data_IF_811199901632
#
_entry.id   IF_811199901632
#
_cell.length_a   1.000
_cell.length_b   1.000
_cell.length_c   1.000
_cell.angle_alpha   90.00
_cell.angle_beta   90.00
_cell.angle_gamma   90.00
#
_symmetry.space_group_name_H-M   'P 1'
#
loop_
_entity.id
_entity.type
_entity.pdbx_description
1 polymer ?
#
# COMPACT_ATOMS: atom_id res chain seq x y z
N UNK A 1 14.90 -6.37 14.19
CA UNK A 1 14.15 -7.02 15.17
C UNK A 1 14.96 -8.60 15.65
N UNK A 2 15.83 -9.16 14.50
CA UNK A 2 16.37 -10.83 14.56
C UNK A 2 17.77 -10.05 15.57
N UNK A 3 18.08 -9.03 15.65
CA UNK A 3 19.46 -8.96 16.47
C UNK A 3 19.27 -8.62 17.88
N UNK A 4 17.75 -8.56 17.96
CA UNK A 4 17.25 -8.32 19.63
C UNK A 4 16.17 -9.36 19.75
N UNK A 5 16.10 -10.46 19.27
CA UNK A 5 14.82 -11.95 19.73
C UNK A 5 15.47 -12.06 20.94
N UNK A 6 16.53 -12.73 21.27
CA UNK A 6 16.59 -12.82 22.62
C UNK A 6 15.80 -12.08 23.78
N UNK A 7 16.28 -11.04 23.58
CA UNK A 7 15.50 -9.52 24.86
C UNK A 7 14.02 -9.53 24.12
N UNK A 8 13.64 -9.90 23.14
CA UNK A 8 12.06 -9.51 22.77
C UNK A 8 10.97 -10.75 23.31
N UNK A 9 11.86 -12.03 23.57
CA UNK A 9 11.48 -13.18 23.71
C UNK A 9 11.72 -13.58 25.49
N UNK A 10 12.79 -13.30 25.59
CA UNK A 10 12.81 -13.07 27.24
C UNK A 10 12.75 -11.95 27.82
N UNK A 11 12.46 -10.72 27.75
CA UNK A 11 12.46 -9.49 28.81
C UNK A 11 11.52 -8.49 28.12
N UNK A 12 11.81 -7.39 27.50
CA UNK A 12 10.76 -6.53 27.39
C UNK A 12 10.44 -6.34 25.85
N UNK A 13 9.04 -7.03 25.26
CA UNK A 13 9.03 -6.78 23.88
C UNK A 13 9.16 -5.30 23.20
N UNK A 14 8.64 -4.75 23.90
CA UNK A 14 8.49 -2.82 23.80
C UNK A 14 10.16 -2.30 23.75
N UNK A 15 11.07 -2.91 23.59
CA UNK A 15 12.65 -2.38 23.47
C UNK A 15 12.62 -1.62 22.24
N UNK A 16 11.56 -2.29 20.94
CA UNK A 16 11.82 -1.79 19.94
C UNK A 16 10.93 -0.72 19.00
N UNK A 17 9.80 -0.71 20.36
CA UNK A 17 8.48 0.86 20.11
C UNK A 17 9.63 1.89 20.42
N UNK A 18 9.39 2.89 20.08
CA UNK A 18 9.21 4.13 20.49
C UNK A 18 8.66 5.12 21.44
N UNK A 19 9.34 5.47 22.14
CA UNK A 19 8.72 5.93 23.53
C UNK A 19 7.64 7.26 23.14
N UNK A 20 8.36 8.05 21.99
CA UNK A 20 7.48 9.52 21.73
C UNK A 20 7.69 8.89 19.90
N UNK A 21 7.02 9.78 19.60
CA UNK A 21 6.49 9.90 17.66
C UNK A 21 8.18 10.41 17.49
N UNK A 22 8.74 11.23 17.71
CA UNK A 22 9.47 12.08 17.44
C UNK A 22 11.04 10.76 17.76
N UNK A 23 10.83 9.68 18.32
CA UNK A 23 11.88 9.03 18.66
C UNK A 23 12.19 7.87 16.99
N UNK A 24 13.69 7.47 17.08
CA UNK A 24 13.90 6.78 15.78
C UNK A 24 13.31 5.52 16.06
N UNK A 25 13.25 4.78 14.66
CA UNK A 25 12.68 3.74 14.95
C UNK A 25 13.71 2.92 15.61
N UNK A 26 13.72 1.39 15.96
CA UNK A 26 14.74 0.62 16.46
C UNK A 26 14.20 -0.37 15.66
N UNK A 27 13.53 -0.89 15.50
CA UNK A 27 12.51 -2.74 14.70
C UNK A 27 13.00 -2.93 13.32
N UNK A 28 13.52 -1.10 12.51
CA UNK A 28 13.91 -1.38 11.23
C UNK A 28 15.10 -0.01 10.99
N UNK A 29 15.79 -0.47 10.10
CA UNK A 29 16.76 0.51 9.39
C UNK A 29 15.74 1.15 7.92
N UNK A 30 15.05 2.36 8.69
CA UNK A 30 14.10 3.10 7.47
C UNK A 30 15.01 3.22 6.18
N UNK A 31 15.84 3.55 5.49
CA UNK A 31 16.60 4.15 5.04
C UNK A 31 17.01 2.44 4.17
N UNK A 32 17.55 1.80 4.65
CA UNK A 32 18.01 0.62 4.11
C UNK A 32 16.80 -0.25 3.39
N UNK A 33 15.75 -0.13 4.62
CA UNK A 33 14.35 -0.55 4.09
C UNK A 33 13.93 -0.26 3.15
N UNK A 34 13.86 1.27 2.97
CA UNK A 34 13.42 2.14 1.40
C UNK A 34 14.39 1.67 0.44
N UNK A 35 15.58 1.45 0.50
CA UNK A 35 16.59 1.26 -0.49
C UNK A 35 15.67 -0.38 -0.91
N UNK A 36 15.93 -1.55 -0.21
CA UNK A 36 15.82 -2.94 -0.36
C UNK A 36 14.41 -3.13 -0.68
N UNK A 37 13.59 -2.47 -0.51
CA UNK A 37 12.02 -3.08 -0.71
C UNK A 37 11.61 -2.12 -2.02
N UNK A 38 12.22 -0.91 -2.33
CA UNK A 38 12.52 -0.68 -3.95
C UNK A 38 12.45 -2.03 -5.12
N UNK A 39 13.92 -2.08 -4.61
CA UNK A 39 14.34 -2.92 -5.50
C UNK A 39 13.83 -4.27 -5.71
N UNK A 40 13.01 -5.10 -4.70
CA UNK A 40 12.08 -6.02 -4.75
C UNK A 40 10.85 -5.87 -5.24
N UNK A 41 10.40 -4.61 -4.51
CA UNK A 41 8.92 -4.18 -5.49
C UNK A 41 9.26 -4.08 -7.19
N UNK A 42 10.20 -3.42 -7.50
CA UNK A 42 10.23 -3.19 -9.19
C UNK A 42 9.67 -4.54 -9.48
N UNK A 43 9.74 -5.89 -9.25
CA UNK A 43 9.46 -7.32 -9.91
C UNK A 43 8.23 -7.48 -10.00
N UNK A 44 7.35 -6.52 -9.50
CA UNK A 44 5.89 -6.52 -9.43
C UNK A 44 5.31 -5.20 -10.53
N UNK A 45 6.30 -4.05 -10.84
CA UNK A 45 5.72 -2.53 -11.25
C UNK A 45 5.34 -3.50 -12.82
N UNK A 46 5.67 -4.58 -13.54
CA UNK A 46 5.81 -4.57 -14.96
C UNK A 46 4.23 -5.33 -15.08
N UNK A 47 3.59 -5.61 -13.75
CA UNK A 47 2.57 -6.48 -14.06
C UNK A 47 1.56 -5.29 -13.79
N UNK A 48 1.70 -4.15 -13.69
CA UNK A 48 0.57 -3.25 -13.86
C UNK A 48 0.54 -2.54 -15.10
N UNK A 49 1.17 -2.92 -15.81
CA UNK A 49 1.49 -2.22 -17.34
C UNK A 49 0.49 -2.10 -18.15
N UNK A 50 0.07 -3.08 -18.40
CA UNK A 50 -1.53 -3.04 -18.99
C UNK A 50 -2.46 -2.58 -18.60
N UNK A 51 -2.71 -2.23 -17.30
CA UNK A 51 -3.28 -1.76 -16.40
C UNK A 51 -3.63 -0.13 -16.89
N UNK A 52 -2.55 -0.30 -16.89
CA UNK A 52 -1.94 1.79 -17.06
C UNK A 52 -2.32 1.85 -18.25
N UNK A 53 -1.81 0.97 -19.31
CA UNK A 53 -1.86 1.00 -20.75
C UNK A 53 -3.55 1.16 -21.40
N UNK A 54 -3.93 0.42 -20.34
CA UNK A 54 -6.06 0.50 -21.06
C UNK A 54 -6.41 1.19 -20.21
N UNK A 55 -6.10 2.22 -19.00
CA UNK A 55 -6.35 3.40 -18.35
C UNK A 55 -6.24 4.67 -19.44
N UNK A 56 -4.76 4.87 -19.77
CA UNK A 56 -4.34 6.03 -20.28
C UNK A 56 -4.19 6.14 -22.07
N UNK A 57 -4.90 4.67 -22.39
CA UNK A 57 -5.52 4.91 -23.73
C UNK A 57 -7.09 5.05 -24.05
N UNK A 58 -7.89 5.37 -23.17
CA UNK A 58 -8.85 5.80 -23.46
C UNK A 58 -9.19 7.08 -23.83
N UNK A 59 -10.49 7.69 -24.16
CA UNK A 59 -10.88 9.08 -24.34
C UNK A 59 -10.75 9.88 -23.46
N UNK A 60 -10.00 11.36 -23.90
CA UNK A 60 -9.23 11.61 -22.94
C UNK A 60 -10.50 12.40 -21.41
N UNK A 61 -11.39 12.51 -21.92
CA UNK A 61 -12.28 12.75 -20.55
C UNK A 61 -13.04 11.51 -20.00
N UNK A 62 -12.51 10.42 -19.92
CA UNK A 62 -12.61 9.25 -18.84
C UNK A 62 -11.65 8.91 -18.60
N UNK A 63 -10.18 9.60 -18.87
CA UNK A 63 -8.58 9.42 -18.03
C UNK A 63 -9.01 10.33 -16.79
N UNK A 64 -8.00 9.87 -15.81
CA UNK A 64 -7.61 10.27 -14.69
C UNK A 64 -6.97 11.55 -15.31
N UNK A 65 -7.07 12.61 -14.57
CA UNK A 65 -6.11 13.91 -14.80
C UNK A 65 -4.46 13.76 -14.22
N UNK A 66 -4.21 12.54 -13.48
CA UNK A 66 -2.50 12.13 -13.23
C UNK A 66 -3.23 11.10 -12.11
N UNK A 67 -2.15 10.82 -11.23
CA UNK A 67 -2.03 9.79 -10.42
C UNK A 67 -1.48 9.94 -9.20
N UNK A 68 -1.96 9.17 -7.94
CA UNK A 68 -1.32 9.86 -6.58
C UNK A 68 -0.85 7.92 -6.51
N UNK A 69 0.62 8.10 -5.90
CA UNK A 69 1.29 7.06 -5.51
C UNK A 69 1.43 7.47 -3.92
N UNK A 70 0.55 6.81 -2.60
CA UNK A 70 0.11 6.28 -1.60
C UNK A 70 1.13 5.65 -1.10
N UNK A 71 2.14 6.17 -0.30
CA UNK A 71 3.77 5.27 -0.23
C UNK A 71 4.49 5.51 -1.24
N UNK A 72 4.91 6.56 -1.49
CA UNK A 72 5.71 6.96 -2.39
C UNK A 72 7.00 6.61 -2.44
N UNK A 73 8.02 6.31 -1.14
CA UNK A 73 9.14 5.76 -0.64
C UNK A 73 10.32 6.53 -1.55
N UNK A 74 10.86 5.65 -2.58
CA UNK A 74 11.97 6.36 -3.53
C UNK A 74 11.65 6.77 -4.40
N UNK A 75 10.01 7.03 -5.05
CA UNK A 75 9.42 7.24 -6.39
C UNK A 75 9.84 6.44 -7.34
N UNK A 76 10.38 5.46 -7.00
CA UNK A 76 10.47 4.07 -8.19
C UNK A 76 9.29 3.66 -9.07
N UNK A 77 8.30 4.25 -8.04
CA UNK A 77 6.64 3.44 -8.80
C UNK A 77 6.66 4.26 -9.74
N UNK A 78 6.18 5.86 -9.57
CA UNK A 78 5.96 6.99 -9.80
C UNK A 78 6.51 6.99 -11.14
N UNK A 79 7.69 6.73 -10.99
CA UNK A 79 8.64 7.25 -12.06
C UNK A 79 8.38 5.83 -13.24
N UNK A 80 8.36 4.55 -12.89
CA UNK A 80 7.95 3.54 -13.69
C UNK A 80 6.56 3.45 -14.53
N UNK A 81 4.87 3.79 -13.77
CA UNK A 81 4.04 4.47 -14.31
C UNK A 81 4.73 5.72 -15.14
N UNK A 82 5.09 6.82 -15.17
CA UNK A 82 5.35 7.72 -15.70
C UNK A 82 5.76 7.46 -17.38
N UNK A 83 7.29 6.59 -17.23
CA UNK A 83 7.38 6.25 -18.53
C UNK A 83 6.82 5.09 -19.26
N UNK A 84 5.85 4.32 -18.31
CA UNK A 84 4.89 3.52 -19.01
C UNK A 84 3.49 4.32 -19.88
N UNK A 85 3.20 5.41 -19.57
CA UNK A 85 2.10 6.27 -19.85
C UNK A 85 3.28 7.19 -20.96
N UNK A 86 4.09 7.46 -20.48
CA UNK A 86 4.93 8.18 -21.74
C UNK A 86 4.85 7.95 -22.84
N UNK A 87 6.02 6.36 -23.08
CA UNK A 87 5.93 5.64 -23.97
C UNK A 87 5.19 4.93 -24.88
N UNK A 88 4.21 4.22 -23.89
CA UNK A 88 3.00 3.23 -24.30
C UNK A 88 1.81 3.67 -24.10
N UNK A 89 1.32 4.57 -24.14
CA UNK A 89 -0.10 5.09 -24.31
C UNK A 89 -0.34 6.66 -25.41
N UNK A 90 -1.11 6.88 -25.43
CA UNK A 90 -2.16 7.69 -26.77
C UNK A 90 -1.71 9.29 -25.60
N UNK A 91 -2.24 9.03 -24.25
CA UNK A 91 -2.10 9.99 -23.04
C UNK A 91 -0.44 10.75 -23.50
N UNK A 92 0.46 10.02 -23.73
CA UNK A 92 1.81 10.16 -23.68
C UNK A 92 2.10 11.19 -24.86
N UNK A 93 1.23 10.62 -25.96
CA UNK A 93 1.36 11.49 -27.21
C UNK A 93 0.88 13.27 -27.39
N UNK A 94 0.18 13.54 -26.25
CA UNK A 94 -0.41 14.59 -26.02
C UNK A 94 0.14 15.21 -24.41
N UNK A 95 1.30 15.01 -23.90
CA UNK A 95 1.34 15.20 -22.48
C UNK A 95 1.20 16.57 -22.29
N UNK A 96 2.09 17.71 -23.73
CA UNK A 96 1.96 19.13 -24.16
C UNK A 96 0.41 19.87 -24.20
N UNK A 97 -0.43 19.19 -24.03
CA UNK A 97 -1.73 19.69 -24.08
C UNK A 97 -2.68 19.39 -23.17
N UNK A 98 -2.49 17.84 -22.80
CA UNK A 98 -2.73 17.93 -21.71
C UNK A 98 -1.70 17.12 -20.57
N UNK A 99 -1.15 17.39 -19.84
CA UNK A 99 0.03 17.31 -18.77
C UNK A 99 -0.92 16.31 -17.87
N UNK A 100 0.28 15.38 -17.61
CA UNK A 100 -0.15 14.64 -16.30
C UNK A 100 0.08 14.73 -15.06
N UNK A 101 -0.96 14.80 -13.96
CA UNK A 101 -0.64 15.37 -12.43
C UNK A 101 0.22 14.14 -12.04
N UNK A 102 1.36 14.38 -11.12
CA UNK A 102 1.96 13.46 -10.53
C UNK A 102 2.07 13.82 -9.03
N UNK A 103 1.57 12.63 -8.07
CA UNK A 103 1.46 13.01 -6.84
C UNK A 103 2.29 12.04 -5.65
N UNK A 104 3.43 11.80 -5.28
CA UNK A 104 3.72 11.49 -4.37
C UNK A 104 3.74 11.72 -2.65
N UNK A 105 2.76 10.71 -1.99
CA UNK A 105 2.62 10.70 -0.62
C UNK A 105 3.51 9.91 0.38
N UNK A 106 4.12 10.43 0.96
CA UNK A 106 4.67 9.29 2.15
C UNK A 106 4.32 9.65 3.41
N UNK A 107 4.00 9.00 4.56
CA UNK A 107 4.53 9.79 5.98
C UNK A 107 5.73 9.85 6.39
N UNK A 108 6.53 9.50 6.00
CA UNK A 108 7.80 9.49 6.20
C UNK A 108 8.92 10.50 5.65
N UNK A 109 8.89 11.60 6.44
CA UNK A 109 9.79 12.59 5.46
C UNK A 109 10.95 12.33 4.79
N UNK A 110 11.72 11.50 5.57
CA UNK A 110 13.41 11.08 4.38
C UNK A 110 13.05 10.25 3.79
N UNK A 111 11.60 9.51 3.14
CA UNK A 111 11.42 9.11 1.90
C UNK A 111 10.75 10.07 0.89
N UNK A 112 10.44 11.22 1.25
CA UNK A 112 10.19 12.13 0.47
C UNK A 112 11.05 13.23 -0.26
N UNK A 113 12.24 13.36 0.82
CA UNK A 113 13.40 13.73 0.25
C UNK A 113 14.03 13.12 -0.64
N UNK A 114 13.55 11.76 -0.63
CA UNK A 114 14.47 11.01 -1.49
C UNK A 114 14.28 10.61 -3.11
N UNK A 115 12.21 10.70 -2.83
CA UNK A 115 11.38 10.59 -3.93
C UNK A 115 11.70 12.38 -4.50
N UNK A 116 11.76 13.13 -3.77
CA UNK A 116 11.97 14.46 -4.64
C UNK A 116 13.35 14.22 -5.72
N UNK A 117 14.75 13.90 -5.04
CA UNK A 117 15.87 13.83 -5.40
C UNK A 117 15.65 12.87 -7.00
N UNK A 118 15.07 12.01 -6.94
CA UNK A 118 15.03 11.01 -7.59
C UNK A 118 14.40 11.12 -8.83
N UNK A 119 13.23 11.73 -8.61
CA UNK A 119 12.18 12.56 -9.84
C UNK A 119 12.68 13.62 -10.51
N UNK A 120 13.37 14.63 -9.75
CA UNK A 120 14.45 15.71 -9.86
C UNK A 120 15.33 15.10 -11.08
N UNK A 121 16.09 14.27 -10.74
CA UNK A 121 17.84 13.34 -11.75
C UNK A 121 16.79 12.48 -12.86
N UNK A 122 15.60 12.27 -13.02
CA UNK A 122 14.83 11.88 -14.01
C UNK A 122 14.10 12.82 -15.19
N UNK A 123 14.05 14.08 -14.39
CA UNK A 123 13.55 15.19 -14.85
C UNK A 123 11.56 14.69 -15.35
N UNK A 124 11.78 14.28 -13.87
CA UNK A 124 9.85 14.13 -13.50
C UNK A 124 9.44 15.04 -12.60
N UNK A 125 8.51 15.87 -13.53
CA UNK A 125 7.34 16.70 -12.56
C UNK A 125 6.48 16.28 -11.26
N UNK A 126 6.68 15.98 -10.75
CA UNK A 126 6.13 15.82 -9.42
C UNK A 126 5.59 16.61 -8.33
N UNK A 127 4.16 16.92 -7.72
CA UNK A 127 3.74 17.10 -6.35
C UNK A 127 4.44 16.55 -4.83
N UNK A 128 5.33 16.19 -4.19
CA UNK A 128 5.68 15.37 -3.20
C UNK A 128 5.30 16.04 -2.00
N UNK A 129 4.69 15.24 -1.02
CA UNK A 129 4.05 15.87 -0.28
C UNK A 129 3.91 14.72 1.29
N UNK A 130 3.89 15.18 2.41
CA UNK A 130 3.00 14.00 3.57
C UNK A 130 2.10 13.91 3.65
N UNK A 131 1.80 12.67 3.54
CA UNK A 131 0.30 12.07 3.62
C UNK A 131 0.41 10.77 4.70
N UNK A 132 -0.74 10.48 5.20
CA UNK A 132 -1.16 9.64 5.92
C UNK A 132 -2.23 9.05 5.59
N UNK A 133 -1.91 7.28 5.40
CA UNK A 133 -2.86 6.41 4.62
C UNK A 133 -4.18 6.32 5.76
N UNK A 134 -4.33 6.65 6.60
CA UNK A 134 -5.10 6.49 7.60
C UNK A 134 -5.99 7.61 7.62
N UNK A 135 -5.47 8.87 6.88
CA UNK A 135 -6.51 10.05 6.86
C UNK A 135 -6.40 10.80 5.73
N UNK A 136 -7.21 9.58 4.36
CA UNK A 136 -7.16 10.56 3.48
C UNK A 136 -7.91 11.83 2.70
N UNK A 137 -8.75 12.46 3.87
CA UNK A 137 -9.51 13.50 3.98
C UNK A 137 -8.48 14.73 4.36
N UNK A 138 -7.61 14.44 5.30
CA UNK A 138 -6.25 16.09 5.45
C UNK A 138 -6.09 15.14 3.77
N UNK A 139 -4.95 14.56 3.42
CA UNK A 139 -4.33 14.25 2.12
C UNK A 139 -5.12 15.33 1.16
N UNK A 140 -6.57 14.65 1.10
CA UNK A 140 -7.27 15.56 0.06
C UNK A 140 -7.86 17.19 0.02
N UNK A 141 -7.84 17.23 1.37
CA UNK A 141 -7.78 18.51 2.07
C UNK A 141 -6.29 19.50 1.50
N UNK A 142 -5.50 19.13 1.85
CA UNK A 142 -3.95 19.82 1.55
C UNK A 142 -4.12 19.74 0.18
N UNK A 143 -3.87 18.83 -1.12
CA UNK A 143 -4.13 18.38 -2.37
C UNK A 143 -4.75 19.62 -2.88
N UNK A 144 -6.18 19.92 -2.20
CA UNK A 144 -7.09 21.00 -2.83
C UNK A 144 -6.57 22.78 -2.53
N UNK A 145 -6.43 22.68 -1.28
CA UNK A 145 -5.86 23.85 -0.76
C UNK A 145 -4.45 24.27 -1.22
N UNK A 146 -3.52 23.79 -1.43
CA UNK A 146 -2.46 24.30 -2.03
C UNK A 146 -1.89 24.06 -3.12
N UNK A 147 -2.92 23.13 -3.89
CA UNK A 147 -1.95 23.14 -5.20
C UNK A 147 -3.54 22.85 -6.28
N UNK A 148 -4.72 23.24 -5.60
CA UNK A 148 -6.20 23.23 -6.47
C UNK A 148 -6.18 21.80 -7.42
N UNK A 149 -5.83 20.82 -6.68
CA UNK A 149 -5.44 19.58 -7.21
C UNK A 149 -6.98 18.65 -6.42
N UNK A 150 -8.00 17.99 -7.12
CA UNK A 150 -8.88 17.15 -6.56
C UNK A 150 -8.35 15.58 -6.53
N UNK A 151 -8.23 14.98 -5.47
CA UNK A 151 -7.82 13.85 -5.39
C UNK A 151 -9.04 12.83 -5.62
N UNK A 152 -10.17 13.05 -6.06
CA UNK A 152 -11.04 11.83 -6.49
C UNK A 152 -10.84 12.36 -8.51
N UNK A 153 -10.10 13.11 -9.01
CA UNK A 153 -9.54 12.83 -9.99
C UNK A 153 -8.34 12.50 -10.80
N UNK A 154 -7.59 12.11 -9.80
CA UNK A 154 -6.60 11.28 -10.12
C UNK A 154 -6.80 9.40 -9.84
N UNK A 155 -5.98 8.41 -10.10
CA UNK A 155 -5.78 7.16 -10.13
C UNK A 155 -4.88 7.03 -8.90
N UNK A 156 -5.49 6.48 -7.70
CA UNK A 156 -4.91 6.29 -6.55
C UNK A 156 -4.00 5.04 -6.92
N UNK A 157 -2.89 4.89 -6.15
CA UNK A 157 -2.20 3.62 -6.25
C UNK A 157 -0.78 3.48 -5.14
N UNK A 158 -0.55 2.27 -4.68
CA UNK A 158 -0.08 1.79 -3.55
C UNK A 158 0.16 0.67 -3.45
N UNK A 159 2.10 0.50 -3.35
CA UNK A 159 2.56 -0.95 -2.93
C UNK A 159 3.01 -1.06 -2.12
N UNK A 160 2.40 -2.29 -1.35
CA UNK A 160 2.93 -3.29 0.09
C UNK A 160 2.15 -2.10 1.15
N UNK A 161 1.24 -1.21 1.56
CA UNK A 161 0.91 -0.44 2.02
C UNK A 161 -0.11 -0.24 3.08
N UNK A 162 -0.89 -1.22 2.48
CA UNK A 162 -2.29 -1.19 3.83
C UNK A 162 -2.29 -2.03 4.93
N UNK A 163 -1.45 -3.10 5.03
CA UNK A 163 -1.46 -3.40 5.97
C UNK A 163 -0.18 -3.03 7.15
N UNK A 164 0.48 -1.75 6.73
CA UNK A 164 1.49 -0.66 6.97
C UNK A 164 0.76 0.16 8.48
N UNK A 165 -0.26 0.40 7.89
CA UNK A 165 -1.50 1.70 8.23
C UNK A 165 -1.24 1.73 10.10
N UNK A 166 -0.66 2.74 10.29
CA UNK A 166 -1.07 3.19 11.92
C UNK A 166 -2.47 2.50 12.34
N UNK A 167 -1.96 2.04 13.54
CA UNK A 167 -3.40 0.86 13.80
C UNK A 167 -4.35 1.91 14.58
N UNK A 168 -5.42 2.35 14.15
CA UNK A 168 -6.59 2.86 14.69
C UNK A 168 -7.31 1.66 15.20
N UNK A 169 -8.11 1.75 16.39
CA UNK A 169 -9.30 0.37 17.10
C UNK A 169 -10.27 1.13 16.10
N UNK A 170 -10.98 0.49 15.12
CA UNK A 170 -12.06 0.61 14.55
C UNK A 170 -13.47 1.35 15.62
N UNK A 171 -14.33 2.15 15.15
CA UNK A 171 -15.64 2.52 15.75
C UNK A 171 -16.37 1.29 15.83
N UNK A 172 -16.81 0.70 14.95
CA UNK A 172 -17.40 -0.30 14.61
C UNK A 172 -17.51 -1.79 16.17
N UNK A 173 -17.95 -2.16 16.78
CA UNK A 173 -17.83 -2.81 17.79
C UNK A 173 -18.51 -4.48 17.11
N UNK A 174 -19.68 -4.45 16.41
CA UNK A 174 -20.12 -5.60 16.25
C UNK A 174 -19.34 -6.24 15.55
N UNK A 175 -18.46 -7.51 16.24
CA UNK A 175 -17.65 -8.47 15.41
C UNK A 175 -18.54 -9.93 14.95
N UNK A 176 -18.22 -9.78 13.30
CA UNK A 176 -18.37 -11.23 12.70
C UNK A 176 -17.36 -12.33 13.36
N UNK A 177 -17.39 -13.41 12.98
CA UNK A 177 -16.40 -14.73 13.30
C UNK A 177 -15.53 -14.41 11.78
N UNK A 178 -14.58 -14.35 12.20
CA UNK A 178 -13.26 -13.90 11.64
C UNK A 178 -13.06 -14.98 10.79
N UNK A 179 -12.22 -14.90 9.22
CA UNK A 179 -12.23 -15.85 8.35
C UNK A 179 -10.35 -16.13 8.31
N UNK A 180 -9.50 -14.77 8.96
CA UNK A 180 -8.11 -14.77 9.09
C UNK A 180 -7.68 -15.75 10.39
N UNK A 181 -6.39 -16.30 9.72
CA UNK A 181 -5.86 -17.36 10.85
C UNK A 181 -4.66 -16.72 11.41
N UNK A 182 -4.82 -15.37 11.24
CA UNK A 182 -2.87 -14.41 10.97
C UNK A 182 -3.12 -14.42 12.74
N UNK A 183 -1.59 -13.64 13.11
CA UNK A 183 -1.50 -13.63 14.45
C UNK A 183 -1.23 -11.63 14.27
N UNK A 184 -2.11 -11.42 14.96
CA UNK A 184 -1.72 -9.71 15.23
C UNK A 184 -1.88 -9.01 16.35
N UNK A 185 -0.41 -8.22 16.38
CA UNK A 185 -0.27 -7.70 17.83
C UNK A 185 0.08 -6.15 17.52
N UNK A 186 -0.91 -5.31 18.41
CA UNK A 186 -0.47 -3.76 18.44
C UNK A 186 0.31 -3.92 19.93
N UNK A 187 1.17 -2.77 19.91
CA UNK A 187 2.26 -2.40 21.77
C UNK A 187 2.17 -3.87 22.60
N UNK A 188 2.74 -4.80 22.01
CA UNK A 188 2.72 -6.32 22.44
C UNK A 188 1.34 -7.02 23.23
N UNK A 189 0.08 -6.42 22.80
CA UNK A 189 -0.65 -7.12 23.05
C UNK A 189 -1.81 -7.76 21.53
N UNK A 190 -1.70 -8.55 22.19
CA UNK A 190 -2.86 -9.17 20.41
C UNK A 190 -3.98 -9.10 20.64
N UNK A 191 -4.27 -8.90 19.23
CA UNK A 191 -5.00 -7.76 18.39
C UNK A 191 -6.50 -9.23 18.27
N UNK A 192 -7.73 -9.60 18.56
CA UNK A 192 -8.95 -9.81 17.61
C UNK A 192 -8.69 -9.82 16.35
N UNK A 193 -8.59 -10.92 15.82
CA UNK A 193 -8.71 -11.29 14.37
C UNK A 193 -10.03 -10.45 13.66
N UNK A 194 -10.92 -10.28 13.87
CA UNK A 194 -12.23 -9.74 13.32
C UNK A 194 -11.87 -8.24 13.66
N UNK A 195 -11.68 -7.79 14.78
CA UNK A 195 -11.20 -6.54 14.75
C UNK A 195 -9.98 -5.82 13.90
N UNK A 196 -8.82 -6.79 13.56
CA UNK A 196 -8.25 -6.65 12.14
C UNK A 196 -8.75 -5.84 10.81
N UNK A 197 -10.17 -7.31 10.63
CA UNK A 197 -10.80 -7.13 9.62
C UNK A 197 -11.49 -5.68 9.76
N UNK A 198 -12.12 -5.56 10.58
CA UNK A 198 -12.99 -4.25 10.66
C UNK A 198 -12.44 -3.33 10.90
N UNK A 199 -11.31 -3.06 11.15
CA UNK A 199 -10.46 -1.57 10.76
C UNK A 199 -9.43 -1.74 9.43
N UNK A 200 -9.57 -2.77 8.79
CA UNK A 200 -9.38 -2.72 7.62
C UNK A 200 -10.37 -2.00 6.88
N UNK A 201 -12.01 -2.82 6.83
CA UNK A 201 -13.15 -2.13 5.74
C UNK A 201 -13.31 -0.70 6.40
N UNK A 202 -13.09 -0.04 7.79
CA UNK A 202 -13.14 1.42 7.91
C UNK A 202 -12.10 2.04 7.03
N UNK A 203 -10.76 1.10 7.12
CA UNK A 203 -9.76 1.79 6.25
C UNK A 203 -10.15 2.39 4.72
N UNK A 204 -10.58 1.24 3.90
CA UNK A 204 -10.88 1.21 3.01
C UNK A 204 -12.67 2.32 2.46
N UNK A 205 -13.23 2.11 3.52
CA UNK A 205 -14.56 3.35 3.42
C UNK A 205 -14.47 4.51 3.29
N UNK A 206 -12.93 4.64 4.10
CA UNK A 206 -12.96 6.09 4.65
C UNK A 206 -11.58 6.61 3.16
N UNK A 207 -11.20 5.52 2.07
CA UNK A 207 -10.87 5.91 0.89
C UNK A 207 -11.53 6.14 -0.31
N UNK A 208 -12.61 5.46 -0.12
CA UNK A 208 -14.07 4.95 -0.98
C UNK A 208 -14.15 6.09 -1.68
N UNK A 209 -14.27 7.59 -1.27
CA UNK A 209 -14.87 8.61 -1.73
C UNK A 209 -14.09 9.19 -3.02
N UNK A 210 -12.63 8.84 -2.59
CA UNK A 210 -11.57 9.23 -3.19
C UNK A 210 -11.20 8.53 -4.55
N UNK A 211 -11.43 7.46 -4.67
CA UNK A 211 -10.78 6.04 -5.33
C UNK A 211 -12.15 5.70 -6.45
N UNK A 212 -13.43 5.49 -5.93
CA UNK A 212 -14.71 5.45 -6.99
C UNK A 212 -14.24 6.07 -8.50
N UNK A 213 -13.82 6.86 -8.76
CA UNK A 213 -14.16 7.53 -10.02
C UNK A 213 -13.40 6.64 -10.73
N UNK A 214 -12.02 6.54 -10.59
CA UNK A 214 -10.76 6.43 -11.72
C UNK A 214 -10.29 5.27 -11.03
N UNK A 215 -10.61 4.72 -9.25
CA UNK A 215 -9.84 3.56 -9.06
C UNK A 215 -8.73 3.60 -7.95
N UNK A 216 -8.58 2.55 -7.37
CA UNK A 216 -7.20 2.16 -6.36
C UNK A 216 -6.53 0.81 -6.95
N UNK A 217 -5.56 1.35 -7.17
CA UNK A 217 -4.82 0.08 -7.84
C UNK A 217 -3.59 -0.16 -7.05
N UNK A 218 -3.73 -1.40 -6.31
CA UNK A 218 -3.09 -1.92 -4.99
C UNK A 218 -2.41 -3.06 -5.57
N UNK A 219 -0.71 -3.04 -4.90
CA UNK A 219 0.02 -4.50 -4.80
C UNK A 219 0.49 -4.62 -3.31
N UNK A 220 -0.35 -5.83 -2.70
CA UNK A 220 -0.53 -5.63 -1.51
C UNK A 220 0.09 -7.05 -0.83
N UNK A 221 0.56 -7.80 -0.27
CA UNK A 221 1.35 -8.19 0.81
C UNK A 221 0.60 -9.30 1.80
N UNK A 222 0.10 -10.57 1.49
CA UNK A 222 -0.62 -11.03 2.10
C UNK A 222 0.40 -12.92 2.55
N UNK A 223 -0.57 -13.14 4.20
CA UNK A 223 0.06 -14.24 5.13
C UNK A 223 -0.99 -15.40 3.61
N UNK A 224 -0.48 -16.41 4.07
CA UNK A 224 -1.44 -17.65 3.94
C UNK A 224 -1.44 -18.77 5.19
N UNK A 225 -2.59 -19.38 5.04
CA UNK A 225 -2.69 -20.24 6.64
C UNK A 225 -1.74 -21.16 6.97
N UNK A 226 -1.82 -21.02 8.72
CA UNK A 226 -0.62 -21.41 9.03
C UNK A 226 0.10 -23.30 8.68
N UNK A 227 -1.11 -23.85 8.19
CA UNK A 227 -1.40 -25.32 7.81
C UNK A 227 -0.82 -24.81 6.47
N UNK A 228 -0.84 -24.16 5.32
CA UNK A 228 -0.20 -24.10 3.85
C UNK A 228 1.21 -23.88 4.34
N UNK A 229 1.45 -23.18 5.55
CA UNK A 229 2.99 -22.72 5.88
C UNK A 229 3.45 -23.46 6.27
N UNK A 230 3.09 -24.37 7.45
CA UNK A 230 3.78 -25.36 7.87
C UNK A 230 4.58 -26.49 6.85
N UNK A 231 3.50 -27.11 5.85
CA UNK A 231 3.92 -27.62 4.82
C UNK A 231 4.97 -27.32 4.12
N UNK A 232 5.10 -26.23 3.85
CA UNK A 232 6.06 -25.66 2.79
C UNK A 232 7.05 -24.68 3.67
N UNK A 233 7.62 -25.30 4.61
CA UNK A 233 8.52 -24.34 5.55
C UNK A 233 9.93 -23.99 4.24
N UNK A 234 10.22 -23.24 4.07
CA UNK A 234 11.80 -22.77 3.56
C UNK A 234 11.00 -22.66 1.97
N UNK A 235 9.86 -22.66 1.42
CA UNK A 235 9.15 -22.34 0.26
C UNK A 235 8.40 -21.65 -0.17
N UNK A 236 8.24 -20.93 1.30
CA UNK A 236 7.41 -19.35 1.15
C UNK A 236 7.81 -17.97 2.26
N UNK A 237 7.71 -17.05 1.47
CA UNK A 237 8.44 -15.83 1.91
C UNK A 237 7.86 -15.71 4.00
N UNK A 238 6.24 -16.41 3.65
CA UNK A 238 5.10 -16.09 4.78
C UNK A 238 5.44 -16.16 6.55
N UNK A 239 6.80 -17.34 6.61
CA UNK A 239 6.90 -17.96 7.67
C UNK A 239 8.06 -16.76 7.94
N UNK A 240 8.94 -16.05 7.65
CA UNK A 240 9.88 -15.13 8.24
C UNK A 240 9.05 -13.85 8.23
N UNK A 241 8.23 -13.28 7.53
CA UNK A 241 7.40 -11.91 8.35
C UNK A 241 5.94 -12.10 8.84
N UNK A 242 5.20 -13.42 9.44
CA UNK A 242 5.19 -13.98 10.45
C UNK A 242 5.67 -13.77 11.63
N UNK A 243 6.61 -14.43 11.97
CA UNK A 243 7.64 -14.64 12.95
C UNK A 243 7.96 -13.01 13.06
N UNK A 244 7.67 -11.69 12.57
CA UNK A 244 7.75 -10.53 12.70
C UNK A 244 6.69 -9.48 13.15
N UNK A 245 5.54 -10.12 12.51
CA UNK A 245 4.12 -9.53 12.66
C UNK A 245 4.27 -8.45 13.78
N UNK A 246 4.07 -9.50 14.96
CA UNK A 246 3.90 -8.77 16.43
C UNK A 246 4.75 -7.62 17.08
N UNK A 247 5.65 -7.46 15.89
CA UNK A 247 7.08 -6.67 16.67
C UNK A 247 6.73 -5.46 15.63
N UNK A 248 6.18 -5.60 14.65
CA UNK A 248 6.87 -4.32 13.79
C UNK A 248 4.98 -3.52 13.74
N UNK A 249 4.33 -4.37 14.35
CA UNK A 249 2.62 -3.53 13.71
C UNK A 249 1.94 -3.70 12.35
N UNK A 250 2.50 -4.74 12.15
CA UNK A 250 2.03 -4.96 10.54
C UNK A 250 0.64 -6.21 10.49
N UNK A 251 -0.68 -5.63 9.53
CA UNK A 251 -1.44 -6.19 9.70
C UNK A 251 -2.14 -6.99 8.42
N UNK A 252 -1.06 -8.03 8.39
CA UNK A 252 -1.04 -9.00 6.70
C UNK A 252 -2.01 -9.66 7.21
N UNK A 253 -2.92 -10.03 5.71
CA UNK A 253 -4.21 -11.02 5.61
C UNK A 253 -4.09 -11.82 4.42
N UNK A 254 -4.47 -12.60 4.79
CA UNK A 254 -5.08 -13.55 3.55
C UNK A 254 -5.69 -13.06 2.33
N UNK A 255 -4.84 -13.65 1.23
CA UNK A 255 -5.81 -12.86 0.05
C UNK A 255 -7.58 -13.22 -0.04
N UNK A 256 -8.26 -14.12 0.34
CA UNK A 256 -9.47 -14.48 0.54
C UNK A 256 -9.98 -13.60 1.69
N UNK A 257 -9.39 -13.11 2.49
CA UNK A 257 -9.71 -12.23 3.80
C UNK A 257 -9.95 -10.71 3.23
N UNK A 258 -9.01 -10.48 2.90
CA UNK A 258 -8.86 -9.30 2.00
C UNK A 258 -9.50 -9.08 1.11
N UNK A 259 -9.90 -9.51 -0.11
CA UNK A 259 -10.86 -9.97 -1.06
C UNK A 259 -12.60 -9.23 -0.57
N UNK A 260 -12.73 -10.38 0.51
CA UNK A 260 -14.24 -9.88 0.86
C UNK A 260 -13.83 -8.71 2.08
N UNK A 261 -12.91 -8.18 2.45
CA UNK A 261 -12.67 -6.86 3.06
C UNK A 261 -13.12 -5.58 2.13
N UNK A 262 -12.47 -6.06 0.87
CA UNK A 262 -13.12 -5.00 -0.38
C UNK A 262 -14.28 -4.80 -0.58
N UNK A 263 -15.16 -6.36 -0.79
CA UNK A 263 -16.27 -5.96 -0.81
C UNK A 263 -17.21 -5.23 0.21
N UNK A 264 -16.80 -5.71 1.21
CA UNK A 264 -18.01 -4.78 2.75
C UNK A 264 -17.03 -3.58 3.10
N UNK A 265 -16.11 -3.18 1.92
CA UNK A 265 -15.73 -1.83 2.44
C UNK A 265 -16.62 -1.02 0.96
N UNK A 266 -17.40 -1.85 0.21
CA UNK A 266 -18.37 -1.10 -1.15
C UNK A 266 -17.67 -0.95 -2.19
N UNK A 267 -16.13 -1.57 -2.38
CA UNK A 267 -15.42 -1.19 -3.47
C UNK A 267 -15.33 -3.18 -4.53
N UNK A 268 -15.02 -3.11 -5.20
CA UNK A 268 -14.83 -4.39 -5.98
C UNK A 268 -14.16 -4.24 -7.04
N UNK A 269 -13.08 -5.82 -6.82
CA UNK A 269 -12.12 -6.02 -7.98
C UNK A 269 -12.53 -6.40 -9.03
N UNK A 270 -11.86 -5.46 -10.20
CA UNK A 270 -11.55 -5.68 -11.18
C UNK A 270 -11.50 -7.06 -11.79
N UNK A 271 -11.99 -8.35 -11.93
CA UNK A 271 -11.38 -9.41 -12.07
C UNK A 271 -10.67 -9.74 -13.22
N UNK A 272 -10.57 -8.86 -14.40
CA UNK A 272 -9.96 -8.90 -15.74
C UNK A 272 -8.33 -8.44 -15.10
N UNK A 273 -8.16 -7.82 -14.33
CA UNK A 273 -7.01 -7.37 -13.79
C UNK A 273 -6.63 -7.76 -12.08
N UNK A 274 -7.13 -8.96 -11.54
CA UNK A 274 -6.72 -9.62 -10.79
C UNK A 274 -5.61 -10.41 -10.60
N UNK A 275 -4.37 -9.97 -9.68
CA UNK A 275 -3.52 -11.61 -10.15
C UNK A 275 -2.56 -11.56 -9.21
N UNK A 276 -2.30 -13.11 -8.45
CA UNK A 276 -0.89 -13.10 -7.54
C UNK A 276 0.15 -13.86 -7.65
N UNK A 277 0.55 -13.91 -7.00
CA UNK A 277 2.35 -13.94 -7.12
C UNK A 277 2.73 -14.75 -5.72
N UNK A 278 3.28 -15.86 -6.08
CA UNK A 278 3.06 -17.25 -7.45
C UNK A 278 1.59 -17.02 -7.70
N UNK A 279 1.72 -17.67 -8.63
CA UNK A 279 -0.24 -18.14 -9.44
C UNK A 279 -0.68 -19.39 -8.43
N UNK A 280 -0.48 -19.19 -7.34
CA UNK A 280 -0.91 -21.34 -6.90
C UNK A 280 -1.07 -20.50 -5.30
N UNK A 281 -1.45 -22.28 -4.52
CA UNK A 281 -1.83 -21.30 -2.63
C UNK A 281 -0.79 -21.38 -2.33
N UNK A 282 0.39 -20.68 -2.69
CA UNK A 282 1.52 -19.97 -1.67
C UNK A 282 2.21 -18.75 -2.20
N UNK A 283 0.70 -18.15 -2.50
CA UNK A 283 0.59 -16.86 -2.94
C UNK A 283 0.82 -15.41 -1.91
N UNK A 284 1.79 -14.90 -1.97
CA UNK A 284 2.15 -13.74 -0.85
C UNK A 284 1.70 -12.44 -1.20
N UNK A 285 1.40 -12.27 -2.39
CA UNK A 285 1.55 -10.84 -3.32
C UNK A 285 0.26 -11.00 -4.33
N UNK A 286 -0.56 -10.13 -4.51
CA UNK A 286 -2.02 -9.76 -5.02
C UNK A 286 -1.93 -8.40 -5.69
N UNK A 287 -1.53 -8.34 -7.18
CA UNK A 287 -2.33 -7.08 -7.78
C UNK A 287 -4.02 -7.23 -7.69
N UNK A 288 -4.16 -5.86 -7.69
CA UNK A 288 -5.79 -5.12 -7.30
C UNK A 288 -5.95 -3.79 -8.57
N UNK A 289 -7.20 -4.12 -9.19
CA UNK A 289 -7.66 -2.89 -9.67
C UNK A 289 -9.46 -2.36 -8.82
N UNK A 290 -9.35 -1.70 -7.74
CA UNK A 290 -10.48 -1.80 -7.31
C UNK A 290 -11.03 -0.47 -7.56
N UNK A 291 -12.80 -0.56 -7.83
CA UNK A 291 -13.38 0.38 -8.11
C UNK A 291 -15.18 0.65 -6.97
N UNK A 292 -14.98 2.01 -6.85
CA UNK A 292 -16.71 1.85 -6.51
C UNK A 292 -17.76 1.25 -7.07
N UNK A 293 -18.88 0.52 -6.33
CA UNK A 293 -19.87 -0.02 -6.21
C UNK A 293 -20.92 1.19 -6.88
#
# INVERSE_FOLDING_TARGET
>A
IFTNLDHLIFTNPFILKPKLVTDPEKHIHREMNVWGSGGAHSTYFKVIDDIIINIFNKPIEEQPKGILDMGCGNGAFIKHIFEVIEYHTLRGKILDEYPLLLVGADFNQAALKVTRGNLIKSDIWAKVIWGDIGKPEILAKDLKEDYDIDLKDLLNVRTFLDHNRIWESPVQKTLSVSKSSGAYAFNGQRLNNAIVEVSLVEHLKNWKPFVEKFGLLIIELHTISPEIAAKNIGKTAATAYDATHGYSDQYILEIDVFNAIIEKAGLYLDTNYFTKFPNNDLATVSVNLLKGI
#
